data_IF_621836216018
#
_entry.id   IF_621836216018
#
_cell.length_a   1.000
_cell.length_b   1.000
_cell.length_c   1.000
_cell.angle_alpha   90.00
_cell.angle_beta   90.00
_cell.angle_gamma   90.00
#
_symmetry.space_group_name_H-M   'P 1'
#
loop_
_entity.id
_entity.type
_entity.pdbx_description
1 polymer ?
#
# COMPACT_ATOMS: atom_id res chain seq x y z
N UNK A 1 -54.09 -16.20 26.32
CA UNK A 1 -52.94 -15.24 25.51
C UNK A 1 -52.31 -14.41 24.85
N UNK A 2 -51.30 -14.69 26.98
CA UNK A 2 -50.74 -13.23 27.45
C UNK A 2 -49.10 -13.94 27.34
N UNK A 3 -48.92 -15.09 27.25
CA UNK A 3 -47.94 -15.98 27.15
C UNK A 3 -46.53 -15.51 25.97
N UNK A 4 -47.51 -15.33 24.38
CA UNK A 4 -46.99 -15.52 22.92
C UNK A 4 -45.77 -14.45 22.68
N UNK A 5 -46.84 -12.98 23.59
CA UNK A 5 -46.44 -11.63 23.07
C UNK A 5 -44.75 -11.57 24.10
N UNK A 6 -44.33 -11.71 25.27
CA UNK A 6 -43.63 -12.04 25.66
C UNK A 6 -41.84 -12.53 25.22
N UNK A 7 -42.29 -13.63 24.51
CA UNK A 7 -41.06 -14.50 23.95
C UNK A 7 -40.61 -13.77 22.65
N UNK A 8 -41.64 -12.66 21.82
CA UNK A 8 -41.14 -12.11 20.24
C UNK A 8 -39.80 -10.66 20.83
N UNK A 9 -40.85 -10.04 21.73
CA UNK A 9 -40.01 -8.96 22.31
C UNK A 9 -38.23 -9.39 22.28
N UNK A 10 -38.16 -10.05 23.13
CA UNK A 10 -36.57 -10.82 23.86
C UNK A 10 -36.12 -11.15 22.43
N UNK A 11 -36.61 -11.40 21.37
CA UNK A 11 -35.43 -11.99 20.42
C UNK A 11 -35.31 -10.64 19.54
N UNK A 12 -35.75 -9.61 19.41
CA UNK A 12 -35.91 -8.33 18.77
C UNK A 12 -34.79 -7.68 19.13
N UNK A 13 -34.57 -7.32 20.92
CA UNK A 13 -33.55 -6.45 21.22
C UNK A 13 -32.31 -6.93 21.49
N UNK A 14 -32.08 -8.21 21.07
CA UNK A 14 -30.44 -8.71 21.16
C UNK A 14 -29.78 -8.47 20.26
N UNK A 15 -30.29 -8.06 18.92
CA UNK A 15 -29.85 -7.66 17.67
C UNK A 15 -29.66 -6.20 17.56
N UNK A 16 -30.00 -5.27 18.46
CA UNK A 16 -29.76 -4.00 18.31
C UNK A 16 -28.27 -3.75 19.22
N UNK A 17 -27.93 -4.58 19.87
CA UNK A 17 -26.70 -4.11 20.41
C UNK A 17 -25.12 -4.62 20.46
N UNK A 18 -25.29 -5.95 18.90
CA UNK A 18 -24.44 -5.99 18.98
C UNK A 18 -23.18 -4.50 18.72
N UNK A 19 -22.36 -4.15 18.56
CA UNK A 19 -21.79 -2.90 18.59
C UNK A 19 -21.30 -3.52 17.10
N UNK A 20 -21.54 -2.28 15.81
CA UNK A 20 -21.00 -1.95 14.75
C UNK A 20 -19.38 -1.96 15.04
N UNK A 21 -18.30 -3.02 16.05
CA UNK A 21 -17.53 -2.82 15.56
C UNK A 21 -16.79 -2.43 13.43
N UNK A 22 -15.83 -1.74 14.00
CA UNK A 22 -15.70 -1.37 12.50
C UNK A 22 -14.51 -2.63 11.53
N UNK A 23 -15.65 -3.69 10.80
CA UNK A 23 -14.78 -4.44 10.23
C UNK A 23 -13.30 -3.75 9.78
N UNK A 24 -12.26 -4.06 10.60
CA UNK A 24 -11.26 -3.53 10.22
C UNK A 24 -10.49 -4.84 9.77
N UNK A 25 -10.47 -5.06 8.62
CA UNK A 25 -9.84 -5.84 7.66
C UNK A 25 -8.65 -6.03 7.78
N UNK A 26 -8.35 -6.43 8.48
CA UNK A 26 -6.84 -7.41 9.14
C UNK A 26 -6.51 -7.82 8.00
N UNK A 27 -5.71 -6.58 7.36
CA UNK A 27 -4.85 -7.35 6.11
C UNK A 27 -3.69 -8.29 7.07
N UNK A 28 -4.15 -9.70 6.31
CA UNK A 28 -3.33 -10.53 6.73
C UNK A 28 -2.25 -10.34 6.19
N UNK A 29 -1.31 -9.79 6.71
CA UNK A 29 -0.05 -9.60 6.64
C UNK A 29 0.47 -11.33 6.93
N UNK A 30 0.88 -11.47 5.81
CA UNK A 30 1.30 -13.09 4.82
C UNK A 30 2.88 -12.93 4.93
N UNK A 31 3.70 -12.33 5.38
CA UNK A 31 4.84 -11.65 6.00
C UNK A 31 5.16 -13.19 6.29
N UNK A 32 6.53 -13.57 6.09
CA UNK A 32 7.52 -14.50 6.67
C UNK A 32 7.75 -13.77 7.76
N UNK A 33 8.31 -14.42 9.05
CA UNK A 33 8.55 -14.13 10.34
C UNK A 33 10.36 -13.98 9.99
N UNK A 34 11.09 -14.37 9.30
CA UNK A 34 12.56 -13.01 8.64
C UNK A 34 12.06 -12.79 7.24
N UNK A 35 12.63 -11.68 6.98
CA UNK A 35 12.44 -10.80 5.33
C UNK A 35 13.89 -10.48 4.70
N UNK A 36 13.97 -10.86 3.52
CA UNK A 36 14.85 -9.86 2.98
C UNK A 36 14.03 -8.79 2.24
N UNK A 37 14.22 -7.54 2.79
CA UNK A 37 13.91 -6.31 2.10
C UNK A 37 15.04 -5.41 1.13
N UNK A 38 14.69 -5.05 -0.04
CA UNK A 38 15.40 -4.62 -1.11
C UNK A 38 14.63 -3.39 -1.49
N UNK A 39 15.75 -2.19 -1.66
CA UNK A 39 15.51 -1.24 -2.56
C UNK A 39 15.83 -1.58 -4.15
N UNK A 40 15.49 -1.16 -4.99
CA UNK A 40 15.07 -1.34 -6.24
C UNK A 40 14.82 0.19 -7.20
N UNK A 41 15.75 0.28 -8.21
CA UNK A 41 16.28 1.59 -8.67
C UNK A 41 15.29 1.79 -10.02
N UNK A 42 14.34 2.67 -9.69
CA UNK A 42 13.64 3.32 -10.47
C UNK A 42 14.26 4.39 -11.46
N UNK A 43 15.63 4.10 -11.67
CA UNK A 43 17.11 4.96 -12.36
C UNK A 43 18.13 4.16 -12.37
N UNK A 44 18.78 4.87 -13.23
CA UNK A 44 20.07 4.15 -13.43
C UNK A 44 21.05 5.04 -12.83
N UNK A 45 22.15 4.19 -12.20
CA UNK A 45 23.46 4.97 -11.57
C UNK A 45 24.55 4.42 -11.68
N UNK A 46 24.50 3.60 -12.62
CA UNK A 46 26.27 3.13 -12.96
C UNK A 46 25.51 1.79 -12.60
N UNK A 47 24.72 1.02 -11.34
CA UNK A 47 24.24 -0.46 -12.04
C UNK A 47 23.54 -0.92 -13.20
N UNK A 48 22.81 -0.19 -13.56
CA UNK A 48 21.95 -0.78 -14.52
C UNK A 48 20.64 -1.31 -13.81
N UNK A 49 19.35 -1.76 -14.93
CA UNK A 49 18.10 -1.49 -14.49
C UNK A 49 17.89 -2.91 -14.47
N UNK A 50 17.39 -3.23 -13.51
CA UNK A 50 17.24 -4.70 -13.03
C UNK A 50 14.95 -4.34 -13.80
N UNK A 51 14.60 -5.51 -14.28
CA UNK A 51 13.45 -5.32 -14.86
C UNK A 51 12.79 -6.00 -13.67
N UNK A 52 10.96 -5.93 -12.97
CA UNK A 52 10.45 -5.95 -12.20
C UNK A 52 10.54 -7.74 -11.36
N UNK A 53 10.12 -8.34 -13.09
CA UNK A 53 10.32 -9.75 -13.41
C UNK A 53 11.54 -10.48 -12.99
N UNK A 54 12.62 -9.61 -13.36
CA UNK A 54 13.96 -10.71 -13.17
C UNK A 54 14.60 -10.27 -12.00
N UNK A 55 13.84 -9.29 -10.86
CA UNK A 55 14.10 -9.02 -9.58
C UNK A 55 14.41 -10.88 -9.01
N UNK A 56 15.59 -11.00 -8.25
CA UNK A 56 15.75 -12.64 -7.35
C UNK A 56 14.61 -13.03 -6.53
N UNK A 57 14.10 -14.08 -7.07
CA UNK A 57 13.14 -14.66 -5.99
C UNK A 57 13.60 -14.76 -4.22
N UNK A 58 14.80 -14.25 -3.95
CA UNK A 58 15.06 -14.31 -2.27
C UNK A 58 14.29 -12.89 -1.68
N UNK A 59 14.01 -11.72 -2.36
CA UNK A 59 13.21 -10.89 -2.05
C UNK A 59 12.19 -11.27 -1.56
N UNK A 60 11.82 -10.52 0.02
CA UNK A 60 10.14 -10.48 -0.04
C UNK A 60 9.47 -9.46 -0.11
N UNK A 61 10.40 -8.01 -0.07
CA UNK A 61 9.66 -6.79 -0.22
C UNK A 61 10.71 -6.43 -1.23
N UNK A 62 9.90 -5.69 -2.12
CA UNK A 62 10.77 -4.81 -2.88
C UNK A 62 10.34 -3.41 -2.77
N UNK A 63 11.32 -2.75 -2.61
CA UNK A 63 11.00 -0.86 -2.21
C UNK A 63 11.19 -0.31 -3.35
N UNK A 64 10.13 0.18 -4.04
CA UNK A 64 10.32 0.53 -5.49
C UNK A 64 11.03 2.42 -4.83
N UNK A 65 11.73 2.82 -5.59
CA UNK A 65 13.18 4.09 -5.19
C UNK A 65 13.01 4.83 -6.31
N UNK A 66 12.39 6.30 -6.70
CA UNK A 66 10.97 6.48 -5.25
C UNK A 66 9.62 7.29 -5.91
N UNK A 67 9.27 7.70 -4.97
CA UNK A 67 7.91 8.47 -5.20
C UNK A 67 8.86 9.90 -4.77
N UNK A 68 9.25 10.85 -5.87
CA UNK A 68 9.46 12.41 -5.43
C UNK A 68 8.52 13.21 -5.73
N UNK A 69 8.64 14.55 -5.31
CA UNK A 69 7.82 15.91 -5.78
C UNK A 69 8.41 16.77 -6.33
N UNK A 70 7.56 17.75 -6.75
CA UNK A 70 7.84 18.54 -7.40
C UNK A 70 7.92 19.98 -6.17
N UNK A 71 7.78 21.01 -7.22
CA UNK A 71 8.16 22.08 -6.68
C UNK A 71 7.58 22.74 -5.12
N UNK A 72 5.68 22.33 -5.01
CA UNK A 72 4.80 21.87 -4.45
C UNK A 72 5.64 21.56 -2.64
N UNK A 73 6.85 20.24 -2.90
CA UNK A 73 7.24 19.57 -1.86
C UNK A 73 6.15 18.47 -0.80
N UNK A 74 5.00 18.11 -1.49
CA UNK A 74 3.79 17.73 -0.87
C UNK A 74 3.12 16.70 -1.96
N UNK A 75 3.05 17.24 -3.33
CA UNK A 75 2.34 16.21 -4.32
C UNK A 75 3.53 15.17 -4.50
N UNK A 76 3.06 13.82 -4.31
CA UNK A 76 4.32 12.43 -4.57
C UNK A 76 4.08 12.18 -5.78
N UNK A 77 4.63 11.93 -6.86
CA UNK A 77 4.66 11.73 -8.35
C UNK A 77 5.69 9.94 -8.93
N UNK A 78 5.26 9.54 -9.41
CA UNK A 78 6.04 8.20 -9.98
C UNK A 78 5.46 7.40 -11.32
N UNK A 79 6.85 7.68 -11.97
CA UNK A 79 6.63 7.03 -13.62
C UNK A 79 7.60 6.28 -13.26
N UNK A 80 7.41 4.75 -14.22
CA UNK A 80 8.52 3.83 -14.21
C UNK A 80 9.67 3.97 -15.45
N UNK A 81 10.48 3.82 -15.02
CA UNK A 81 11.92 4.04 -15.28
C UNK A 81 12.12 3.05 -17.14
N UNK A 82 10.95 2.00 -17.15
CA UNK A 82 11.52 1.19 -18.36
C UNK A 82 9.59 1.09 -18.37
N UNK A 83 8.86 0.34 -19.80
CA UNK A 83 7.72 0.33 -20.35
C UNK A 83 6.85 1.39 -20.13
N UNK A 84 5.49 0.81 -19.68
CA UNK A 84 4.76 1.90 -19.91
C UNK A 84 4.11 1.68 -18.11
N UNK A 85 3.48 2.79 -17.84
CA UNK A 85 2.61 2.42 -16.82
C UNK A 85 1.34 1.29 -16.24
N UNK A 86 1.06 0.29 -17.17
CA UNK A 86 0.26 -0.71 -17.40
C UNK A 86 1.16 -2.22 -17.51
N UNK A 87 2.13 -1.75 -18.47
CA UNK A 87 3.47 -2.82 -18.38
C UNK A 87 3.55 -2.96 -16.31
N UNK A 88 4.25 -1.96 -15.92
CA UNK A 88 4.67 -1.99 -14.63
C UNK A 88 3.81 -2.50 -13.77
N UNK A 89 2.21 -2.05 -14.01
CA UNK A 89 1.52 -2.67 -12.90
C UNK A 89 0.93 -4.12 -12.90
N UNK A 90 1.14 -4.46 -14.46
CA UNK A 90 1.25 -5.90 -14.71
C UNK A 90 2.46 -6.60 -14.00
N UNK A 91 3.54 -6.03 -14.35
CA UNK A 91 4.72 -6.72 -13.21
C UNK A 91 4.77 -6.58 -11.75
N UNK A 92 4.19 -5.86 -11.27
CA UNK A 92 3.29 -5.40 -9.73
C UNK A 92 2.92 -6.91 -9.30
N UNK A 93 1.88 -6.96 -9.87
CA UNK A 93 0.68 -7.95 -9.92
C UNK A 93 0.97 -9.32 -10.08
N UNK A 94 1.90 -9.79 -10.91
CA UNK A 94 2.89 -10.95 -11.14
C UNK A 94 3.83 -10.62 -10.13
N UNK A 95 4.49 -9.90 -9.35
CA UNK A 95 5.11 -10.81 -7.88
C UNK A 95 4.50 -10.35 -6.70
N UNK A 96 3.42 -9.74 -6.59
CA UNK A 96 2.19 -9.84 -5.70
C UNK A 96 1.14 -11.26 -5.99
N UNK A 97 1.21 -12.44 -7.19
CA UNK A 97 1.11 -13.41 -7.38
C UNK A 97 1.99 -14.42 -6.96
N UNK A 98 3.34 -14.21 -6.83
CA UNK A 98 4.52 -15.15 -6.26
C UNK A 98 4.65 -14.57 -4.74
N UNK A 99 3.65 -13.90 -4.07
CA UNK A 99 4.07 -13.71 -2.77
C UNK A 99 4.31 -12.61 -2.07
N UNK A 100 4.97 -11.72 -3.40
CA UNK A 100 6.01 -10.75 -3.22
C UNK A 100 5.48 -9.09 -2.43
N UNK A 101 5.63 -8.58 -1.72
CA UNK A 101 5.44 -7.35 -1.66
C UNK A 101 6.35 -6.47 -2.57
N UNK A 102 5.41 -5.28 -2.96
CA UNK A 102 6.12 -3.91 -4.15
C UNK A 102 5.51 -2.99 -3.09
N UNK A 103 6.58 -2.03 -2.49
CA UNK A 103 6.16 -0.81 -1.68
C UNK A 103 6.78 0.04 -2.65
N UNK A 104 5.70 1.43 -2.43
CA UNK A 104 6.92 2.94 -2.60
C UNK A 104 7.42 3.55 -1.51
N UNK A 105 9.16 3.75 -2.15
CA UNK A 105 9.52 4.21 -1.25
C UNK A 105 9.75 5.82 -1.19
N UNK A 106 9.32 6.74 -0.03
CA UNK A 106 9.49 8.72 -0.38
C UNK A 106 10.44 8.70 -0.22
N UNK A 107 11.93 9.52 -0.79
CA UNK A 107 11.99 10.08 -0.63
C UNK A 107 13.55 10.60 -1.73
N UNK A 108 15.01 10.08 -1.53
CA UNK A 108 15.99 10.09 -2.23
C UNK A 108 16.14 11.65 -2.35
N UNK A 109 16.82 12.35 -3.23
CA UNK A 109 17.30 13.41 -3.51
C UNK A 109 16.33 14.66 -3.82
N UNK A 110 15.12 14.08 -4.65
CA UNK A 110 14.11 14.46 -5.32
C UNK A 110 12.80 14.04 -4.88
N UNK A 111 12.89 13.40 -3.76
CA UNK A 111 11.11 12.87 -3.27
C UNK A 111 11.62 13.64 -1.55
N UNK A 112 11.56 14.82 -1.80
CA UNK A 112 11.66 16.07 -0.59
C UNK A 112 10.12 16.31 0.02
N UNK A 113 9.85 15.62 0.99
CA UNK A 113 8.14 15.90 1.53
C UNK A 113 8.13 17.15 2.56
N UNK A 114 7.43 18.06 2.66
CA UNK A 114 7.05 18.96 3.51
C UNK A 114 6.01 19.13 3.68
N UNK A 115 5.21 19.00 5.18
CA UNK A 115 4.34 18.95 5.83
C UNK A 115 4.01 19.84 6.46
N UNK A 116 4.08 21.34 6.22
CA UNK A 116 3.64 22.53 7.33
C UNK A 116 2.89 22.85 7.87
N UNK A 117 1.70 22.37 7.16
CA UNK A 117 0.50 22.52 7.25
C UNK A 117 -0.99 21.92 6.65
N UNK A 118 -2.41 21.51 7.37
CA UNK A 118 -3.35 20.51 6.40
C UNK A 118 -3.68 20.74 4.99
N UNK A 119 -3.08 21.62 4.21
CA UNK A 119 -3.25 21.80 2.77
C UNK A 119 -2.03 20.50 2.33
N UNK A 120 -1.23 20.60 2.84
CA UNK A 120 0.33 20.03 1.70
C UNK A 120 -0.03 18.63 2.79
N UNK A 121 -0.47 18.44 3.89
CA UNK A 121 -0.69 17.08 4.05
C UNK A 121 -2.04 16.02 3.45
N UNK A 122 -2.94 16.93 2.72
CA UNK A 122 -4.03 16.38 2.22
C UNK A 122 -3.11 16.29 0.62
N UNK A 123 -2.32 17.42 0.31
CA UNK A 123 -1.73 16.79 -1.14
C UNK A 123 -1.11 15.69 -1.12
N UNK A 124 -0.51 15.48 0.08
CA UNK A 124 0.37 14.36 0.22
C UNK A 124 -0.38 13.31 0.17
N UNK A 125 -1.59 12.39 1.15
CA UNK A 125 -2.58 11.93 1.32
C UNK A 125 -3.45 11.52 -0.07
N UNK A 126 -3.56 12.68 -0.99
CA UNK A 126 -4.33 12.46 -1.85
C UNK A 126 -3.42 11.91 -3.32
N UNK A 127 -2.03 12.00 -3.46
CA UNK A 127 -1.20 11.71 -4.00
C UNK A 127 -0.79 10.28 -4.25
N UNK A 128 -1.04 9.64 -3.12
CA UNK A 128 -0.54 8.09 -2.50
C UNK A 128 -1.85 7.17 -2.77
#
# INVERSE_FOLDING_TARGET
MLNKFKFICCTLVIFLLLPLAPFQAQAANNLGSKLLVGYWHNFDNGTGIIKLRDVSPKWDVINVSFGETGGDRSTVEFSPVYGTDAEFKSDIAYLKSKGKKVVLSIGGQNGVVLLPDNAAKQRFINSI
#
